data_IF_764433087534
#
_entry.id   IF_764433087534
#
_cell.length_a   1.000
_cell.length_b   1.000
_cell.length_c   1.000
_cell.angle_alpha   90.00
_cell.angle_beta   90.00
_cell.angle_gamma   90.00
#
_symmetry.space_group_name_H-M   'P 1'
#
loop_
_entity.id
_entity.type
_entity.pdbx_description
1 polymer ?
#
# COMPACT_ATOMS: atom_id res chain seq x y z
N UNK A 1 -28.77 -15.04 -10.43
CA UNK A 1 -28.04 -14.59 -9.32
C UNK A 1 -26.80 -14.93 -9.12
N UNK A 2 -26.10 -16.74 -8.96
CA UNK A 2 -25.26 -17.15 -8.68
C UNK A 2 -24.09 -16.34 -9.29
N UNK A 3 -24.70 -17.15 -10.55
CA UNK A 3 -23.65 -16.77 -11.83
C UNK A 3 -22.57 -15.63 -11.72
N UNK A 4 -23.67 -14.56 -11.82
CA UNK A 4 -23.34 -12.87 -11.58
C UNK A 4 -21.93 -12.92 -10.34
N UNK A 5 -22.51 -12.93 -9.46
CA UNK A 5 -21.79 -13.10 -8.36
C UNK A 5 -20.69 -13.95 -8.28
N UNK A 6 -20.36 -15.10 -9.19
CA UNK A 6 -19.03 -16.00 -9.12
C UNK A 6 -18.35 -15.16 -10.07
N UNK A 7 -19.21 -14.53 -11.30
CA UNK A 7 -18.28 -14.32 -12.18
C UNK A 7 -17.12 -13.07 -11.82
N UNK A 8 -18.10 -11.98 -11.34
CA UNK A 8 -17.32 -10.85 -10.44
C UNK A 8 -16.45 -11.01 -9.27
N UNK A 9 -16.90 -12.52 -8.72
CA UNK A 9 -15.47 -12.51 -7.77
C UNK A 9 -14.27 -13.19 -8.23
N UNK A 10 -14.57 -13.72 -8.79
CA UNK A 10 -13.45 -14.81 -10.36
C UNK A 10 -12.50 -13.25 -10.87
N UNK A 11 -13.49 -12.57 -11.27
CA UNK A 11 -13.07 -11.29 -12.26
C UNK A 11 -12.08 -10.40 -10.94
N UNK A 12 -12.47 -10.22 -10.14
CA UNK A 12 -12.10 -9.47 -9.03
C UNK A 12 -10.80 -10.45 -8.33
N UNK A 13 -10.61 -11.22 -8.33
CA UNK A 13 -9.46 -12.40 -8.45
C UNK A 13 -8.34 -12.19 -9.27
N UNK A 14 -8.45 -12.06 -10.16
CA UNK A 14 -7.69 -12.28 -11.66
C UNK A 14 -7.27 -10.64 -11.54
N UNK A 15 -7.80 -9.77 -11.38
CA UNK A 15 -7.79 -8.15 -11.34
C UNK A 15 -6.15 -8.04 -10.45
N UNK A 16 -6.76 -8.86 -9.26
CA UNK A 16 -5.57 -9.01 -8.08
C UNK A 16 -4.26 -9.32 -8.66
N UNK A 17 -4.40 -10.53 -9.18
CA UNK A 17 -3.27 -11.39 -9.63
C UNK A 17 -2.12 -10.27 -10.65
N UNK A 18 -2.79 -9.78 -11.34
CA UNK A 18 -1.55 -8.59 -12.37
C UNK A 18 -1.36 -7.41 -11.96
N UNK A 19 -1.40 -7.10 -10.43
CA UNK A 19 -1.12 -5.74 -10.05
C UNK A 19 -0.14 -6.15 -9.15
N UNK A 20 0.86 -5.32 -10.32
CA UNK A 20 2.26 -5.06 -9.79
C UNK A 20 2.62 -3.37 -9.20
N UNK A 21 3.37 -3.74 -7.92
CA UNK A 21 3.42 -2.70 -7.00
C UNK A 21 5.00 -2.17 -6.69
N UNK A 22 5.35 -0.96 -6.24
CA UNK A 22 6.78 -1.08 -6.59
C UNK A 22 7.34 -0.75 -5.05
N UNK A 23 7.90 -1.48 -4.48
CA UNK A 23 8.86 -0.92 -3.28
C UNK A 23 10.25 -0.78 -3.39
N UNK A 24 10.55 0.58 -2.50
CA UNK A 24 11.81 1.16 -2.48
C UNK A 24 12.57 0.78 -1.44
N UNK A 25 13.90 0.40 -1.22
CA UNK A 25 14.19 0.42 -0.30
C UNK A 25 15.90 1.55 -0.22
N UNK A 26 16.08 2.89 0.77
CA UNK A 26 17.09 3.46 0.71
C UNK A 26 17.97 2.71 1.28
N UNK A 27 18.89 2.29 0.64
CA UNK A 27 20.49 2.01 0.99
C UNK A 27 21.46 3.22 1.31
N UNK A 28 22.70 3.22 1.45
CA UNK A 28 22.82 4.38 1.95
C UNK A 28 23.44 5.58 1.39
N UNK A 29 23.82 5.10 -0.38
CA UNK A 29 24.05 5.90 -1.96
C UNK A 29 23.06 5.40 -2.68
N UNK A 30 22.35 4.98 -2.57
CA UNK A 30 20.89 4.12 -3.80
C UNK A 30 19.64 3.80 -3.14
N UNK A 31 18.96 4.03 -4.29
CA UNK A 31 17.53 3.72 -4.05
C UNK A 31 17.03 2.62 -4.84
N UNK A 32 17.45 1.34 -4.34
CA UNK A 32 16.78 0.26 -4.63
C UNK A 32 15.21 -0.32 -5.01
N UNK A 33 15.16 -0.13 -6.47
CA UNK A 33 13.75 -0.24 -7.05
C UNK A 33 13.25 -2.24 -6.79
N UNK A 34 12.37 -2.23 -6.62
CA UNK A 34 12.07 -3.81 -6.39
C UNK A 34 10.64 -3.43 -7.10
N UNK A 35 10.01 -4.60 -7.61
CA UNK A 35 8.53 -4.47 -8.25
C UNK A 35 8.09 -5.83 -7.84
N UNK A 36 6.97 -6.33 -7.31
CA UNK A 36 6.27 -7.56 -6.92
C UNK A 36 4.62 -7.58 -6.78
N UNK A 37 4.06 -8.48 -7.05
CA UNK A 37 2.45 -8.58 -7.34
C UNK A 37 2.35 -7.92 -5.70
N UNK A 38 1.42 -7.73 -5.39
CA UNK A 38 0.20 -7.02 -4.83
C UNK A 38 -0.14 -8.32 -3.88
N UNK A 39 -0.42 -9.10 -4.21
CA UNK A 39 -0.76 -10.62 -3.35
C UNK A 39 1.03 -11.17 -2.61
N UNK A 40 1.47 -11.39 -3.20
CA UNK A 40 2.78 -11.63 -2.57
C UNK A 40 3.41 -10.55 -1.55
N UNK A 41 3.24 -9.33 -1.84
CA UNK A 41 3.29 -8.32 -0.14
C UNK A 41 2.03 -8.42 1.03
N UNK A 42 0.90 -7.99 0.11
CA UNK A 42 -0.05 -8.86 0.95
C UNK A 42 0.23 -9.97 2.03
N UNK A 43 0.72 -10.66 1.72
CA UNK A 43 1.37 -12.17 2.35
C UNK A 43 2.28 -11.50 2.78
N UNK A 44 3.78 -10.89 2.90
CA UNK A 44 4.55 -10.51 3.44
C UNK A 44 3.89 -9.51 4.68
N UNK A 45 3.26 -9.00 4.59
CA UNK A 45 2.93 -7.88 5.76
C UNK A 45 1.76 -8.74 6.41
N UNK A 46 1.42 -10.28 6.09
CA UNK A 46 0.84 -10.75 7.42
C UNK A 46 1.59 -11.67 8.05
N UNK A 47 2.60 -12.23 7.21
CA UNK A 47 3.53 -13.14 7.64
C UNK A 47 4.78 -12.76 8.79
N UNK A 48 5.19 -11.34 7.75
CA UNK A 48 6.50 -10.93 8.28
C UNK A 48 7.65 -12.01 8.24
N UNK A 49 7.21 -13.38 7.15
CA UNK A 49 8.62 -13.68 6.96
C UNK A 49 10.14 -13.13 6.94
N UNK A 50 10.89 -13.98 7.39
CA UNK A 50 12.79 -13.20 7.42
C UNK A 50 12.70 -11.44 8.02
N UNK A 51 13.93 -11.91 8.97
CA UNK A 51 14.22 -10.41 9.66
C UNK A 51 13.68 -9.58 10.47
N UNK A 52 12.40 -9.60 10.12
CA UNK A 52 11.19 -8.92 11.01
C UNK A 52 11.12 -7.61 11.50
N UNK A 53 11.38 -6.86 10.15
CA UNK A 53 11.86 -5.44 10.40
C UNK A 53 11.07 -4.26 10.66
N UNK A 54 9.52 -4.82 10.87
CA UNK A 54 8.64 -4.15 11.22
C UNK A 54 8.64 -4.23 13.06
N UNK A 55 8.62 -5.75 13.64
CA UNK A 55 8.43 -5.99 14.65
C UNK A 55 9.83 -5.55 15.50
N UNK A 56 11.24 -5.49 14.84
CA UNK A 56 12.10 -5.22 15.40
C UNK A 56 12.17 -3.27 15.78
N UNK A 57 11.60 -2.69 14.70
CA UNK A 57 11.26 -1.43 14.67
C UNK A 57 10.55 -0.62 15.32
N UNK A 58 9.37 -1.62 16.04
CA UNK A 58 7.99 -1.50 17.14
C UNK A 58 8.73 -1.59 18.31
N UNK A 59 9.95 -2.57 18.76
CA UNK A 59 10.64 -2.89 19.75
C UNK A 59 11.62 -1.92 20.15
N UNK A 60 12.68 -1.10 18.90
CA UNK A 60 13.32 0.14 19.04
C UNK A 60 12.08 1.41 19.41
N UNK A 61 11.26 1.36 19.06
CA UNK A 61 10.01 2.66 19.13
C UNK A 61 9.70 3.12 20.54
N UNK A 62 10.24 1.88 21.51
CA UNK A 62 9.94 2.01 23.09
C UNK A 62 11.57 2.59 23.39
N UNK A 63 12.50 2.74 22.65
CA UNK A 63 13.87 3.69 23.22
C UNK A 63 14.69 4.58 22.37
N UNK A 64 14.03 4.62 21.52
CA UNK A 64 14.57 6.16 20.61
C UNK A 64 13.67 7.12 20.85
N UNK A 65 14.79 8.10 20.75
CA UNK A 65 14.27 9.32 21.29
C UNK A 65 13.46 9.61 19.74
N UNK A 66 11.96 10.76 19.57
CA UNK A 66 11.42 11.15 19.11
C UNK A 66 12.00 11.52 17.93
N UNK A 67 12.97 12.48 17.88
CA UNK A 67 13.59 13.32 16.85
C UNK A 67 14.24 11.77 15.69
N UNK A 68 15.03 10.69 16.47
CA UNK A 68 15.15 9.78 16.08
C UNK A 68 14.45 8.98 15.36
N UNK A 69 13.17 8.82 15.41
CA UNK A 69 12.52 7.95 15.36
C UNK A 69 12.19 8.17 13.37
N UNK A 70 12.37 9.19 13.12
CA UNK A 70 12.16 9.18 11.09
C UNK A 70 13.52 8.52 10.69
N UNK A 71 14.85 8.53 11.48
CA UNK A 71 15.65 8.04 10.52
C UNK A 71 16.02 6.37 11.01
N UNK A 72 15.51 5.75 12.24
CA UNK A 72 14.85 4.41 11.72
C UNK A 72 13.52 4.22 10.94
N UNK A 73 12.41 4.62 10.95
CA UNK A 73 11.52 4.56 9.86
C UNK A 73 12.21 4.70 8.47
N UNK A 74 13.23 5.55 8.05
CA UNK A 74 13.47 5.33 6.77
C UNK A 74 14.23 4.51 6.33
N UNK A 75 14.83 3.49 7.11
CA UNK A 75 15.12 2.13 7.12
C UNK A 75 14.31 0.59 6.43
N UNK A 76 13.24 1.11 6.93
CA UNK A 76 12.20 0.22 6.20
C UNK A 76 11.97 0.50 4.74
N UNK A 77 11.84 -0.48 4.28
CA UNK A 77 10.95 -0.19 2.57
C UNK A 77 10.15 0.28 2.68
N UNK A 78 9.84 1.34 1.70
CA UNK A 78 8.82 2.09 1.23
C UNK A 78 8.06 1.53 0.23
N UNK A 79 6.66 1.64 0.20
CA UNK A 79 6.25 0.70 -0.88
C UNK A 79 5.16 1.89 -1.11
N UNK A 80 4.80 1.67 -2.29
CA UNK A 80 4.00 2.79 -3.39
C UNK A 80 3.32 1.83 -4.18
N UNK A 81 2.38 1.51 -3.59
CA UNK A 81 0.74 0.73 -4.11
C UNK A 81 0.12 1.37 -5.51
N UNK A 82 0.35 2.74 -5.26
CA UNK A 82 -0.48 3.29 -6.88
C UNK A 82 0.10 3.04 -7.99
N UNK A 83 1.34 2.53 -7.84
CA UNK A 83 2.05 2.31 -9.24
C UNK A 83 3.23 1.28 -9.50
N UNK A 84 2.76 0.85 -10.38
CA UNK A 84 4.76 0.28 -10.79
C UNK A 84 5.71 1.17 -11.46
N UNK A 85 6.77 1.42 -11.18
CA UNK A 85 8.03 2.18 -11.98
C UNK A 85 8.81 1.24 -12.03
N UNK A 86 9.46 1.32 -13.03
CA UNK A 86 11.08 1.06 -13.49
C UNK A 86 11.82 2.03 -13.96
N UNK A 87 13.13 1.92 -13.79
CA UNK A 87 14.36 2.82 -14.19
C UNK A 87 14.18 2.64 -15.40
N UNK A 88 14.70 4.09 -16.31
CA UNK A 88 15.10 3.63 -17.70
C UNK A 88 16.12 5.44 -17.61
N UNK A 89 17.04 4.67 -18.00
CA UNK A 89 18.32 6.10 -18.07
C UNK A 89 18.52 6.54 -16.59
N UNK A 90 18.57 5.60 -15.35
CA UNK A 90 18.98 6.35 -14.11
C UNK A 90 17.54 6.98 -13.17
N UNK A 91 16.69 7.44 -14.26
CA UNK A 91 15.77 8.69 -13.83
C UNK A 91 14.39 7.29 -13.84
N UNK A 92 13.63 7.31 -12.56
CA UNK A 92 12.29 7.05 -12.31
C UNK A 92 11.24 6.81 -13.16
N UNK A 93 10.60 5.96 -14.19
CA UNK A 93 9.37 6.29 -15.05
C UNK A 93 8.37 5.52 -14.30
N UNK A 94 6.97 6.09 -14.07
CA UNK A 94 5.76 5.31 -14.33
C UNK A 94 5.62 4.19 -15.23
N UNK A 95 5.45 2.88 -15.07
CA UNK A 95 5.18 1.93 -16.14
C UNK A 95 3.30 1.38 -15.68
N UNK A 96 2.75 1.46 -14.96
CA UNK A 96 1.19 1.59 -14.81
C UNK A 96 0.88 2.09 -13.44
N UNK A 97 -0.13 2.65 -13.76
CA UNK A 97 -0.86 3.10 -12.66
C UNK A 97 -2.09 1.88 -12.13
N UNK A 98 -1.97 2.18 -11.07
CA UNK A 98 -2.82 0.67 -10.12
C UNK A 98 -4.18 1.03 -9.50
N UNK A 99 -4.92 2.61 -9.80
CA UNK A 99 -5.50 3.25 -8.89
C UNK A 99 -5.96 3.08 -8.04
N UNK A 100 -4.98 2.59 -6.76
CA UNK A 100 -4.68 2.44 -5.58
C UNK A 100 -3.89 3.61 -4.91
N UNK A 101 -5.29 3.50 -3.96
CA UNK A 101 -4.69 5.34 -2.82
C UNK A 101 -4.84 5.10 -1.66
N UNK A 102 -3.68 5.15 -1.33
CA UNK A 102 -3.54 5.03 0.22
C UNK A 102 -4.16 6.09 1.55
N UNK A 103 -4.93 5.51 2.21
CA UNK A 103 -4.81 5.96 3.28
C UNK A 103 -4.48 6.02 4.82
N UNK A 104 -4.20 7.24 5.40
CA UNK A 104 -3.74 6.19 6.67
C UNK A 104 -4.90 7.23 8.05
N UNK A 105 -5.30 6.22 8.62
CA UNK A 105 -5.88 6.98 9.76
C UNK A 105 -4.87 6.49 11.60
N UNK A 106 -4.82 7.37 12.18
CA UNK A 106 -4.03 7.65 13.39
C UNK A 106 -4.12 9.11 14.02
N UNK A 107 -3.65 9.14 15.10
CA UNK A 107 -2.35 8.10 15.78
C UNK A 107 -3.81 7.84 16.65
N UNK A 108 -3.58 6.12 16.38
CA UNK A 108 -4.87 5.59 17.50
C UNK A 108 -4.52 5.06 18.80
N UNK A 109 -5.18 5.06 19.63
CA UNK A 109 -4.47 4.89 21.02
C UNK A 109 -4.42 3.32 21.71
N UNK A 110 -4.96 2.26 21.05
CA UNK A 110 -4.88 1.36 21.59
C UNK A 110 -5.36 0.32 20.24
N UNK A 111 -5.23 -1.03 20.66
CA UNK A 111 -5.69 -2.40 19.43
C UNK A 111 -6.81 -2.38 19.28
N UNK A 112 -7.87 -2.35 20.03
CA UNK A 112 -9.46 -1.98 19.85
C UNK A 112 -9.55 -1.37 18.82
N UNK A 113 -9.17 -0.12 18.93
CA UNK A 113 -9.41 0.81 18.13
C UNK A 113 -8.57 0.45 16.23
N UNK A 114 -7.82 0.06 16.90
CA UNK A 114 -6.85 -0.66 15.29
C UNK A 114 -7.85 -1.61 14.88
N UNK A 115 -8.49 -2.32 15.37
CA UNK A 115 -8.97 -3.62 15.09
C UNK A 115 -10.17 -2.74 14.88
N UNK A 116 -11.18 -2.01 15.22
CA UNK A 116 -12.61 -1.64 14.61
C UNK A 116 -12.39 -1.09 13.46
N UNK A 117 -11.17 0.22 13.19
CA UNK A 117 -11.07 0.78 12.17
C UNK A 117 -10.45 -0.04 11.14
N UNK A 118 -9.97 -1.05 11.21
CA UNK A 118 -9.24 -1.96 10.10
C UNK A 118 -10.99 -3.04 9.57
N UNK A 119 -11.42 -3.02 11.13
CA UNK A 119 -12.91 -3.75 10.02
C UNK A 119 -13.58 -3.34 9.47
N UNK A 120 -14.12 -1.83 9.98
CA UNK A 120 -14.93 -1.11 9.22
C UNK A 120 -13.92 -0.66 7.58
N UNK A 121 -12.41 -0.31 7.52
CA UNK A 121 -12.11 -0.58 6.51
C UNK A 121 -12.68 -1.59 5.37
N UNK A 122 -12.46 -2.59 5.77
CA UNK A 122 -12.59 -3.87 5.33
C UNK A 122 -14.28 -4.06 4.82
N UNK A 123 -15.14 -3.71 5.24
CA UNK A 123 -16.77 -3.63 5.39
C UNK A 123 -16.92 -2.50 3.82
N UNK A 124 -16.02 -1.70 3.64
CA UNK A 124 -15.97 -1.18 2.32
C UNK A 124 -15.52 -1.89 0.83
N UNK A 125 -16.56 -1.69 0.22
CA UNK A 125 -16.49 -2.90 -1.20
C UNK A 125 -15.43 -2.30 -1.92
N UNK A 126 -14.72 -0.85 -1.69
CA UNK A 126 -13.12 -0.46 -3.10
C UNK A 126 -11.96 -0.95 -2.05
N UNK A 127 -12.29 -1.27 -0.51
CA UNK A 127 -11.05 -2.08 0.13
C UNK A 127 -10.62 -3.11 -0.42
N UNK A 128 -8.69 -3.01 -0.69
CA UNK A 128 -8.21 -4.39 -0.94
C UNK A 128 -7.43 -4.86 0.18
N UNK A 129 -6.78 -3.83 0.85
CA UNK A 129 -6.60 -4.36 2.63
C UNK A 129 -6.65 -3.39 3.62
N UNK A 130 -6.46 -3.67 4.39
CA UNK A 130 -6.46 -2.72 5.65
C UNK A 130 -5.54 -3.30 6.81
N UNK A 131 -4.33 -2.70 7.23
CA UNK A 131 -3.19 -3.55 8.00
C UNK A 131 -2.44 -2.07 9.02
N UNK A 132 -2.23 -2.61 9.94
CA UNK A 132 -1.29 -1.74 10.84
C UNK A 132 0.03 -1.04 10.61
N UNK A 133 0.01 0.21 10.43
CA UNK A 133 1.18 1.18 10.04
C UNK A 133 2.30 0.39 10.65
N UNK A 134 4.06 0.61 10.56
CA UNK A 134 4.90 0.39 11.32
C UNK A 134 4.85 1.21 12.65
N UNK A 135 4.32 2.16 12.61
CA UNK A 135 4.64 2.37 14.31
C UNK A 135 3.91 1.96 14.99
N UNK A 136 2.49 0.92 14.60
CA UNK A 136 1.88 0.14 15.55
C UNK A 136 0.65 1.29 16.23
N UNK A 137 0.33 2.99 16.00
CA UNK A 137 -0.53 3.91 16.31
C UNK A 137 -1.07 4.08 14.96
N UNK A 138 -1.04 3.49 13.59
CA UNK A 138 -2.05 3.90 12.77
C UNK A 138 -2.83 2.73 11.78
N UNK A 139 -3.37 3.01 11.32
CA UNK A 139 -4.09 1.63 10.06
C UNK A 139 -3.77 2.64 8.92
N UNK A 140 -3.22 1.49 7.71
CA UNK A 140 -3.23 1.95 6.57
C UNK A 140 -4.19 0.94 5.97
N UNK A 141 -5.25 1.77 5.10
CA UNK A 141 -6.19 1.62 3.75
C UNK A 141 -5.53 1.92 2.95
N UNK A 142 -5.84 0.53 1.81
CA UNK A 142 -5.64 0.49 0.28
C UNK A 142 -7.00 0.63 -0.12
N UNK A 143 -7.42 1.81 -1.19
CA UNK A 143 -8.72 1.84 -1.58
C UNK A 143 -8.50 1.50 -2.87
N UNK A 144 -9.51 0.93 -4.22
CA UNK A 144 -9.38 1.18 -5.63
C UNK A 144 -10.23 2.06 -5.97
N UNK A 145 -9.62 3.12 -7.33
CA UNK A 145 -10.71 4.06 -7.98
C UNK A 145 -10.47 4.00 -9.33
N UNK A 146 -11.52 2.89 -10.36
CA UNK A 146 -11.09 3.63 -11.54
C UNK A 146 -12.18 4.53 -12.22
N UNK A 147 -11.84 4.57 -13.50
CA UNK A 147 -13.19 5.43 -14.30
C UNK A 147 -14.40 4.96 -14.24
N UNK A 148 -15.57 5.72 -14.44
CA UNK A 148 -16.97 4.75 -14.76
C UNK A 148 -17.25 3.89 -15.69
N UNK A 149 -16.10 3.81 -17.01
CA UNK A 149 -15.86 2.79 -17.82
C UNK A 149 -14.45 1.67 -17.31
N UNK A 150 -14.26 1.35 -16.20
CA UNK A 150 -13.26 0.67 -15.57
C UNK A 150 -11.89 0.69 -16.12
N UNK A 151 -11.82 2.04 -17.07
CA UNK A 151 -10.18 2.04 -16.92
C UNK A 151 -9.50 2.93 -15.90
N UNK A 152 -7.95 2.61 -16.02
CA UNK A 152 -7.35 3.94 -15.61
C UNK A 152 -6.42 4.53 -16.37
N UNK A 153 -5.91 6.15 -15.97
CA UNK A 153 -4.66 6.50 -16.57
C UNK A 153 -3.27 6.20 -17.03
N UNK A 154 -3.05 6.03 -18.14
CA UNK A 154 -1.89 5.72 -18.41
C UNK A 154 -0.82 6.76 -19.31
N UNK A 155 -0.67 7.87 -18.89
CA UNK A 155 0.56 9.01 -18.74
C UNK A 155 0.12 9.16 -17.37
N UNK A 156 1.55 9.79 -16.71
CA UNK A 156 1.90 10.49 -15.74
C UNK A 156 0.60 11.08 -15.06
N UNK A 157 0.71 12.76 -16.26
CA UNK A 157 0.28 13.26 -15.39
C UNK A 157 -1.61 12.94 -15.56
N UNK A 158 -1.96 12.23 -16.23
CA UNK A 158 -3.57 11.63 -15.69
C UNK A 158 -3.43 11.09 -14.57
N UNK A 159 -2.55 9.97 -14.35
CA UNK A 159 -2.35 9.80 -13.24
C UNK A 159 -2.55 10.24 -12.16
N UNK A 160 -1.97 11.55 -11.72
CA UNK A 160 -1.36 12.67 -11.39
C UNK A 160 -2.58 13.12 -10.77
N UNK A 161 -3.71 13.71 -12.10
CA UNK A 161 -4.57 14.54 -11.29
C UNK A 161 -5.74 13.37 -10.92
N UNK A 162 -5.98 12.15 -11.44
CA UNK A 162 -6.91 11.23 -11.26
C UNK A 162 -6.63 10.89 -9.84
N UNK A 163 -5.31 10.49 -9.23
CA UNK A 163 -4.94 10.48 -8.05
C UNK A 163 -5.33 11.21 -6.54
N UNK A 164 -4.98 12.51 -6.96
CA UNK A 164 -5.56 13.65 -6.39
C UNK A 164 -6.92 13.46 -6.34
N UNK A 165 -7.69 13.69 -8.02
CA UNK A 165 -9.51 13.27 -7.42
C UNK A 165 -9.50 12.14 -6.42
N UNK A 166 -9.57 10.97 -6.91
CA UNK A 166 -9.43 9.67 -5.90
C UNK A 166 -9.46 10.28 -3.84
N UNK A 167 -7.89 10.60 -3.87
CA UNK A 167 -7.73 11.00 -2.44
C UNK A 167 -8.76 11.45 -1.58
N UNK A 168 -9.63 12.51 -2.30
CA UNK A 168 -10.58 13.50 -2.06
C UNK A 168 -11.60 12.77 -1.80
N UNK A 169 -12.18 11.75 -2.74
CA UNK A 169 -13.24 10.40 -2.46
C UNK A 169 -13.16 10.06 -1.65
N UNK A 170 -12.11 9.46 -1.41
CA UNK A 170 -11.37 7.90 -0.08
C UNK A 170 -11.85 8.07 1.31
#
# INVERSE_FOLDING_TARGET
LAVSTITKALTKQFIIKLMKITQFRKNEDTIALSVMDLDILVNKIKTEIKSRPVSTFREHLRYILPDERCMFANKLPQIIPAAEFRRVNGQKQMKNYNGIVELTIGPLSNKSEIALVKQKACEQPQTRCAFMGSSGKTVKIWTTFTRPDNSLPKTREEAELFHAHAYRLA
#
